data_IF_315629189746
#
_entry.id   IF_315629189746
#
_cell.length_a   1.000
_cell.length_b   1.000
_cell.length_c   1.000
_cell.angle_alpha   90.00
_cell.angle_beta   90.00
_cell.angle_gamma   90.00
#
_symmetry.space_group_name_H-M   'P 1'
#
loop_
_entity.id
_entity.type
_entity.pdbx_description
1 polymer ?
#
# COMPACT_ATOMS: atom_id res chain seq x y z
N UNK A 1 -1.53 7.20 24.21
CA UNK A 1 -2.43 7.12 22.74
C UNK A 1 -1.74 7.26 22.04
N UNK A 2 -0.16 7.78 21.67
CA UNK A 2 0.40 8.19 20.10
C UNK A 2 1.03 6.81 20.05
N UNK A 3 1.67 5.87 20.31
CA UNK A 3 2.36 4.48 20.20
C UNK A 3 1.28 3.54 19.43
N UNK A 4 -0.03 4.01 19.64
CA UNK A 4 -1.31 2.86 18.96
C UNK A 4 -1.50 3.39 17.88
N UNK A 5 -1.62 4.41 17.30
CA UNK A 5 -1.83 4.74 15.71
C UNK A 5 -0.97 4.60 14.88
N UNK A 6 0.49 5.01 15.31
CA UNK A 6 2.19 4.53 14.70
C UNK A 6 2.16 3.18 14.10
N UNK A 7 2.19 2.25 14.98
CA UNK A 7 1.90 0.75 14.81
C UNK A 7 0.94 0.22 13.92
N UNK A 8 -0.18 0.73 14.02
CA UNK A 8 -1.31 0.42 13.20
C UNK A 8 -1.21 1.25 11.27
N UNK A 9 -0.56 2.22 11.65
CA UNK A 9 -0.88 3.22 10.43
C UNK A 9 0.56 2.07 9.40
N UNK A 10 1.66 2.05 10.56
CA UNK A 10 3.11 1.16 10.03
C UNK A 10 2.13 -0.41 9.21
N UNK A 11 1.80 -1.03 10.34
CA UNK A 11 1.27 -2.50 9.89
C UNK A 11 0.31 -2.41 8.69
N UNK A 12 -0.40 -1.40 8.14
CA UNK A 12 -1.22 -1.20 7.16
C UNK A 12 -0.37 -0.92 6.07
N UNK A 13 0.26 0.22 6.04
CA UNK A 13 1.69 0.43 5.28
C UNK A 13 2.22 -0.66 4.89
N UNK A 14 3.27 -1.17 5.28
CA UNK A 14 3.96 -2.79 5.37
C UNK A 14 2.82 -3.42 4.29
N UNK A 15 1.34 -4.13 4.61
CA UNK A 15 1.06 -4.86 3.80
C UNK A 15 0.51 -4.25 2.70
N UNK A 16 0.21 -2.94 2.32
CA UNK A 16 0.02 -2.22 1.15
C UNK A 16 1.54 -2.52 0.36
N UNK A 17 2.82 -2.36 1.16
CA UNK A 17 4.15 -2.78 0.79
C UNK A 17 4.02 -4.45 0.23
N UNK A 18 3.65 -5.05 0.84
CA UNK A 18 3.75 -6.70 0.26
C UNK A 18 2.92 -6.71 -0.60
N UNK A 19 1.65 -6.29 -0.85
CA UNK A 19 0.86 -6.75 -1.99
C UNK A 19 1.38 -6.05 -3.41
N UNK A 20 2.30 -4.69 -3.27
CA UNK A 20 3.01 -4.35 -4.40
C UNK A 20 4.21 -5.20 -4.65
N UNK A 21 4.50 -5.73 -4.16
CA UNK A 21 5.48 -6.71 -4.29
C UNK A 21 5.15 -8.01 -5.12
N UNK A 22 4.00 -8.59 -4.47
CA UNK A 22 3.35 -9.50 -5.44
C UNK A 22 2.87 -8.95 -6.51
N UNK A 23 2.21 -7.80 -6.76
CA UNK A 23 1.94 -7.27 -8.15
C UNK A 23 3.08 -7.30 -8.78
N UNK A 24 3.88 -7.00 -8.33
CA UNK A 24 5.90 -6.71 -9.05
C UNK A 24 6.24 -8.08 -9.82
N UNK A 25 6.20 -9.08 -8.88
CA UNK A 25 6.43 -10.24 -9.15
C UNK A 25 5.75 -11.32 -10.28
N UNK A 26 4.36 -10.55 -10.16
CA UNK A 26 3.56 -11.49 -11.13
C UNK A 26 3.89 -10.86 -12.98
N UNK A 27 4.34 -9.72 -12.62
CA UNK A 27 3.88 -9.10 -13.81
C UNK A 27 6.25 -9.47 -14.35
N UNK A 28 7.07 -9.89 -13.39
CA UNK A 28 8.41 -10.67 -13.77
C UNK A 28 8.27 -11.94 -14.15
N UNK A 29 7.25 -12.83 -13.63
CA UNK A 29 7.33 -13.82 -13.90
C UNK A 29 5.96 -13.75 -15.17
N UNK A 30 5.78 -12.90 -15.97
CA UNK A 30 4.63 -13.21 -17.33
C UNK A 30 4.64 -14.06 -18.17
N UNK A 31 6.63 -14.72 -18.49
CA UNK A 31 7.02 -15.83 -19.47
C UNK A 31 6.54 -16.94 -19.19
N UNK A 32 6.71 -17.35 -17.82
CA UNK A 32 6.63 -18.39 -17.03
C UNK A 32 5.39 -18.59 -16.79
N UNK A 33 4.28 -17.81 -16.23
CA UNK A 33 3.41 -17.69 -15.27
C UNK A 33 1.74 -18.16 -16.63
N UNK A 34 1.62 -17.90 -18.49
CA UNK A 34 1.02 -17.80 -18.87
C UNK A 34 0.34 -19.10 -18.77
N UNK A 35 1.24 -20.38 -18.72
CA UNK A 35 0.36 -21.69 -18.88
C UNK A 35 0.10 -21.93 -16.91
N UNK A 36 0.43 -21.33 -16.04
CA UNK A 36 -0.22 -21.48 -15.24
C UNK A 36 -1.47 -20.87 -14.71
N UNK A 37 -1.76 -19.45 -15.57
CA UNK A 37 -2.84 -18.52 -15.46
C UNK A 37 -3.91 -20.00 -16.38
N UNK A 38 -3.41 -20.05 -17.29
CA UNK A 38 -4.40 -21.27 -17.91
C UNK A 38 -4.95 -22.41 -17.22
N UNK A 39 -4.00 -22.85 -16.40
CA UNK A 39 -4.75 -23.90 -15.43
C UNK A 39 -5.41 -23.35 -14.29
N UNK A 40 -5.23 -22.07 -13.55
CA UNK A 40 -6.11 -21.59 -12.76
C UNK A 40 -7.06 -21.35 -13.21
N UNK A 41 -7.52 -21.07 -14.25
CA UNK A 41 -8.51 -20.56 -15.02
C UNK A 41 -9.45 -22.12 -15.45
N UNK A 42 -8.56 -22.88 -15.93
CA UNK A 42 -9.51 -24.43 -16.03
C UNK A 42 -10.21 -24.77 -14.23
N UNK A 43 -9.48 -24.58 -13.62
CA UNK A 43 -9.73 -25.09 -11.80
C UNK A 43 -10.51 -23.95 -11.44
N UNK A 44 -10.63 -22.63 -11.27
CA UNK A 44 -11.37 -21.66 -11.25
C UNK A 44 -12.54 -21.57 -11.64
N UNK A 45 -13.23 -22.02 -12.90
CA UNK A 45 -14.79 -21.94 -13.34
C UNK A 45 -15.01 -21.16 -14.07
N UNK A 46 -14.21 -20.22 -14.59
CA UNK A 46 -14.12 -19.59 -16.06
C UNK A 46 -13.87 -17.71 -15.66
N UNK A 47 -13.11 -17.50 -14.26
CA UNK A 47 -13.31 -16.54 -13.57
C UNK A 47 -11.48 -16.12 -14.84
N UNK A 48 -11.53 -15.21 -16.10
CA UNK A 48 -10.65 -14.46 -16.72
C UNK A 48 -9.30 -13.71 -16.16
N UNK A 49 -8.35 -14.61 -14.99
CA UNK A 49 -7.64 -13.80 -13.81
C UNK A 49 -6.15 -13.83 -14.68
N UNK A 50 -5.50 -13.40 -15.73
CA UNK A 50 -4.71 -13.12 -16.12
C UNK A 50 -3.63 -12.33 -15.12
N UNK A 51 -1.96 -12.60 -15.79
CA UNK A 51 -1.61 -11.91 -14.43
C UNK A 51 -1.26 -10.59 -14.50
N UNK A 52 -1.76 -9.62 -15.76
CA UNK A 52 -1.79 -8.09 -15.85
C UNK A 52 -3.32 -8.08 -14.65
N UNK A 53 -4.35 -8.93 -14.93
CA UNK A 53 -5.47 -8.34 -14.10
C UNK A 53 -5.02 -8.52 -12.28
N UNK A 54 -4.80 -9.94 -12.56
CA UNK A 54 -4.64 -10.16 -11.33
C UNK A 54 -3.21 -9.37 -10.37
N UNK A 55 -2.23 -8.50 -11.15
CA UNK A 55 -1.25 -7.27 -10.74
C UNK A 55 -1.94 -6.23 -10.63
N UNK A 56 -3.35 -6.00 -11.39
CA UNK A 56 -3.97 -4.69 -11.35
C UNK A 56 -4.97 -4.33 -9.97
N UNK A 57 -5.47 -5.78 -8.92
CA UNK A 57 -5.85 -6.45 -8.28
C UNK A 57 -5.04 -5.65 -7.53
N UNK A 58 -4.19 -6.15 -7.38
CA UNK A 58 -3.33 -6.30 -5.80
C UNK A 58 -2.88 -4.17 -6.18
N UNK A 59 -2.35 -4.03 -7.18
CA UNK A 59 -2.42 -2.04 -7.22
C UNK A 59 -3.60 -1.74 -6.85
N UNK A 60 -4.68 -1.60 -7.29
CA UNK A 60 -5.95 -0.99 -6.67
C UNK A 60 -6.24 -1.11 -5.39
N UNK A 61 -6.32 -2.68 -4.76
CA UNK A 61 -5.82 -2.73 -3.37
C UNK A 61 -5.19 -1.92 -2.50
N UNK A 62 -3.76 -2.16 -2.81
CA UNK A 62 -2.58 -0.86 -2.38
C UNK A 62 -3.24 0.34 -2.56
N UNK A 63 -3.38 1.19 -3.44
CA UNK A 63 -4.32 2.58 -3.16
C UNK A 63 -5.62 2.62 -2.70
N UNK A 64 -6.27 1.79 -2.31
CA UNK A 64 -7.43 1.59 -1.37
C UNK A 64 -6.69 1.53 -0.21
N UNK A 65 -5.77 0.99 0.40
CA UNK A 65 -5.08 0.77 1.30
C UNK A 65 -4.41 1.92 2.02
N UNK A 66 -4.20 2.81 1.32
CA UNK A 66 -3.19 4.16 1.24
C UNK A 66 -4.37 4.93 1.63
N UNK A 67 -5.38 4.91 0.96
CA UNK A 67 -6.64 6.26 1.19
C UNK A 67 -7.16 5.48 2.33
N UNK A 68 -7.24 4.65 2.62
CA UNK A 68 -7.92 4.51 4.23
C UNK A 68 -6.87 4.56 5.19
N UNK A 69 -5.20 4.67 5.38
CA UNK A 69 -4.14 5.31 5.77
C UNK A 69 -4.10 6.55 5.93
N UNK A 70 -4.39 7.53 4.58
CA UNK A 70 -4.52 8.98 4.58
C UNK A 70 -5.89 9.22 5.24
N UNK A 71 -6.69 8.95 5.55
CA UNK A 71 -8.28 9.11 5.83
C UNK A 71 -8.48 9.03 7.34
N UNK A 72 -7.37 8.01 8.15
CA UNK A 72 -7.36 7.71 9.06
C UNK A 72 -6.20 9.03 9.78
N UNK A 73 -4.80 9.66 9.73
CA UNK A 73 -4.11 10.81 9.40
C UNK A 73 -5.01 11.83 9.51
N UNK A 74 -6.12 11.87 8.73
CA UNK A 74 -6.34 13.55 8.30
C UNK A 74 -7.57 13.30 10.00
N UNK A 75 -8.07 12.26 10.38
CA UNK A 75 -9.02 11.83 11.32
C UNK A 75 -8.31 12.21 12.80
N UNK A 76 -7.07 11.70 13.15
CA UNK A 76 -6.12 12.00 13.94
C UNK A 76 -5.27 13.56 14.20
N UNK A 77 -5.57 14.35 13.18
CA UNK A 77 -4.88 15.44 13.09
C UNK A 77 -5.38 16.52 13.16
N UNK A 78 -7.03 16.04 12.97
CA UNK A 78 -7.87 17.08 13.76
C UNK A 78 -8.16 16.75 15.52
N UNK A 79 -7.56 15.95 16.30
CA UNK A 79 -8.15 16.17 17.36
C UNK A 79 -6.65 17.00 18.45
N UNK A 80 -7.73 17.49 19.34
CA UNK A 80 -6.84 18.35 19.92
C UNK A 80 -5.89 17.99 20.75
N UNK A 81 -5.42 17.02 21.10
CA UNK A 81 -4.61 16.20 22.06
C UNK A 81 -3.62 15.76 21.60
N UNK A 82 -2.91 16.08 20.37
CA UNK A 82 -2.29 14.88 19.82
C UNK A 82 -0.88 16.13 19.65
N UNK A 83 0.27 15.53 20.38
CA UNK A 83 1.46 16.14 20.61
C UNK A 83 2.02 16.64 19.23
N UNK A 84 2.89 17.77 19.35
CA UNK A 84 3.61 18.85 18.03
C UNK A 84 4.40 17.51 17.50
N UNK A 85 4.84 16.56 17.95
CA UNK A 85 6.41 16.13 17.22
C UNK A 85 4.78 15.02 16.25
N UNK A 86 4.16 14.58 17.23
CA UNK A 86 2.89 13.86 16.34
C UNK A 86 2.44 14.12 14.98
N UNK A 87 2.26 15.53 15.36
CA UNK A 87 1.46 16.37 14.26
C UNK A 87 2.49 16.27 13.09
N UNK A 88 3.91 16.97 13.30
CA UNK A 88 4.10 17.21 12.09
C UNK A 88 4.65 15.77 11.53
N UNK A 89 4.46 14.79 12.07
CA UNK A 89 4.64 13.50 11.65
C UNK A 89 4.03 13.22 11.02
N UNK A 90 2.70 12.98 11.39
CA UNK A 90 1.18 13.10 10.77
C UNK A 90 1.23 13.93 9.32
N UNK A 91 1.22 14.93 9.23
CA UNK A 91 1.49 15.80 8.23
C UNK A 91 2.35 15.69 6.91
N UNK A 92 3.23 15.05 7.04
CA UNK A 92 4.80 14.57 6.36
C UNK A 92 3.78 13.57 5.84
N UNK A 93 3.37 12.70 5.97
CA UNK A 93 3.07 11.30 5.86
C UNK A 93 2.04 11.84 5.53
N UNK A 94 0.95 12.83 5.19
CA UNK A 94 -0.49 12.80 4.51
C UNK A 94 0.11 13.63 3.36
N UNK A 95 1.37 14.75 3.22
CA UNK A 95 1.54 14.93 1.98
C UNK A 95 2.60 13.62 0.76
N UNK A 96 3.20 13.07 2.00
CA UNK A 96 3.83 11.90 0.92
C UNK A 96 3.14 10.61 0.68
N UNK A 97 2.07 10.62 1.12
CA UNK A 97 0.60 9.82 1.02
C UNK A 97 0.16 10.31 0.25
N UNK A 98 0.10 10.93 -1.02
CA UNK A 98 -0.67 11.06 -2.29
C UNK A 98 -0.70 10.39 -3.23
N UNK A 99 -1.64 9.46 -3.64
CA UNK A 99 -1.99 8.60 -4.33
C UNK A 99 -3.21 8.97 -5.96
N UNK A 100 -2.90 8.60 -6.99
CA UNK A 100 -3.63 8.56 -8.03
C UNK A 100 -3.90 6.96 -8.31
N UNK A 101 -5.39 7.00 -8.96
CA UNK A 101 -5.59 5.47 -9.52
C UNK A 101 -4.57 5.23 -10.39
N UNK A 102 -3.97 5.93 -11.46
CA UNK A 102 -3.75 6.13 -12.41
C UNK A 102 -1.97 5.71 -12.35
N UNK A 103 -1.54 5.47 -11.02
CA UNK A 103 -0.14 5.39 -10.57
C UNK A 103 0.55 3.63 -10.76
N UNK A 104 1.41 3.86 -11.12
CA UNK A 104 2.52 2.61 -11.41
C UNK A 104 3.05 1.97 -10.61
N UNK A 105 3.21 0.22 -10.28
CA UNK A 105 3.28 0.05 -9.07
C UNK A 105 4.82 0.02 -8.49
N UNK A 106 5.51 0.32 -9.47
CA UNK A 106 6.87 1.46 -9.09
C UNK A 106 6.81 2.89 -8.32
N UNK A 107 5.71 3.56 -8.51
CA UNK A 107 5.54 4.80 -8.60
C UNK A 107 4.93 4.53 -6.58
N UNK A 108 3.94 3.80 -6.44
CA UNK A 108 3.21 3.80 -5.08
C UNK A 108 4.54 2.65 -4.17
N UNK A 109 5.48 2.01 -5.17
CA UNK A 109 6.35 1.30 -3.77
C UNK A 109 7.32 2.38 -3.09
N UNK A 110 7.62 3.46 -4.13
CA UNK A 110 8.61 4.65 -3.80
C UNK A 110 7.64 5.43 -2.39
N UNK A 111 6.81 5.65 -3.17
CA UNK A 111 5.92 6.26 -1.69
C UNK A 111 5.67 5.42 -0.38
N UNK A 112 4.99 4.57 -0.67
CA UNK A 112 4.91 3.65 0.51
C UNK A 112 6.40 3.52 1.24
N UNK A 113 7.54 3.42 0.49
CA UNK A 113 8.71 3.17 0.95
C UNK A 113 9.04 4.23 2.14
N UNK A 114 9.12 5.30 1.30
CA UNK A 114 9.38 6.54 1.98
C UNK A 114 8.99 6.84 3.48
N UNK A 115 7.27 6.58 3.02
CA UNK A 115 6.28 6.80 4.12
C UNK A 115 6.68 5.56 5.50
N UNK A 116 7.31 4.75 5.45
CA UNK A 116 7.76 3.70 5.86
C UNK A 116 9.26 3.78 6.63
N UNK A 117 10.22 4.34 5.73
CA UNK A 117 11.28 5.10 6.36
C UNK A 117 11.05 6.05 7.58
N UNK A 118 10.04 7.00 7.46
CA UNK A 118 9.71 8.42 8.22
C UNK A 118 9.50 7.63 9.34
N UNK A 119 8.35 6.62 9.11
CA UNK A 119 7.94 5.73 10.60
C UNK A 119 9.11 5.25 11.56
N UNK A 120 9.82 4.47 10.57
CA UNK A 120 10.87 3.89 11.79
C UNK A 120 11.94 4.66 12.01
N UNK A 121 12.37 5.85 11.30
CA UNK A 121 13.12 7.00 11.52
C UNK A 121 12.50 7.57 13.16
N UNK A 122 11.22 7.58 13.43
CA UNK A 122 10.43 8.36 14.35
C UNK A 122 10.33 7.61 15.65
N UNK A 123 10.36 6.09 15.07
CA UNK A 123 10.26 5.01 15.96
C UNK A 123 11.45 4.98 17.27
N UNK A 124 12.59 5.17 16.69
CA UNK A 124 13.96 5.38 17.91
C UNK A 124 13.75 6.61 18.59
#
# INVERSE_FOLDING_TARGET
MSRNFKSEIYKKLRMAYAKLLIAENIKKQRKSQTMRSLYLLAVAGGIFATPEFMSNIYLSSSISDVNKVKKKIKKILKKRDVPVEDKCLLEELNQILEVNKDMKVSDLKIIISEALKILEISSL
#
